data_IF_525624092765
#
_entry.id   IF_525624092765
#
_cell.length_a   1.000
_cell.length_b   1.000
_cell.length_c   1.000
_cell.angle_alpha   90.00
_cell.angle_beta   90.00
_cell.angle_gamma   90.00
#
_symmetry.space_group_name_H-M   'P 1'
#
loop_
_entity.id
_entity.type
_entity.pdbx_description
1 polymer ?
#
# COMPACT_ATOMS: atom_id res chain seq x y z
N UNK A 1 4.83 -32.01 18.97
CA UNK A 1 4.97 -31.58 20.27
C UNK A 1 4.15 -30.51 20.78
N UNK A 2 3.10 -30.53 21.14
CA UNK A 2 1.81 -29.41 21.60
C UNK A 2 2.54 -28.11 22.16
N UNK A 3 2.57 -26.80 21.61
CA UNK A 3 2.77 -26.02 22.60
C UNK A 3 1.92 -25.57 23.46
N UNK A 4 2.79 -25.11 24.72
CA UNK A 4 1.82 -24.77 26.05
C UNK A 4 1.08 -23.23 25.73
N UNK A 5 -0.07 -23.08 26.66
CA UNK A 5 -0.95 -22.12 26.63
C UNK A 5 0.23 -20.97 26.91
N UNK A 6 0.77 -20.88 28.13
CA UNK A 6 2.03 -19.90 28.42
C UNK A 6 3.28 -19.64 27.28
N UNK A 7 3.67 -20.66 25.88
CA UNK A 7 4.27 -20.08 24.90
C UNK A 7 3.57 -19.51 24.03
N UNK A 8 2.08 -19.74 23.89
CA UNK A 8 1.38 -19.13 23.29
C UNK A 8 1.11 -17.84 23.60
N UNK A 9 0.98 -17.66 24.72
CA UNK A 9 0.76 -16.21 25.27
C UNK A 9 1.80 -15.17 25.03
N UNK A 10 3.40 -15.61 25.36
CA UNK A 10 4.50 -15.29 25.15
C UNK A 10 5.13 -14.66 23.88
N UNK A 11 4.98 -15.90 22.98
CA UNK A 11 4.97 -15.15 21.29
C UNK A 11 3.27 -14.41 20.95
N UNK A 12 2.76 -14.56 21.26
CA UNK A 12 1.29 -13.57 21.17
C UNK A 12 2.03 -12.05 21.00
N UNK A 13 2.56 -12.14 22.81
CA UNK A 13 3.06 -10.90 22.96
C UNK A 13 4.35 -10.24 22.54
N UNK A 14 5.32 -10.76 22.08
CA UNK A 14 6.24 -10.38 21.37
C UNK A 14 6.01 -10.54 19.51
N UNK A 15 5.54 -10.96 19.62
CA UNK A 15 4.84 -10.60 18.26
C UNK A 15 4.07 -9.32 18.16
N UNK A 16 3.17 -8.70 19.07
CA UNK A 16 2.74 -7.53 18.54
C UNK A 16 3.65 -6.31 19.51
N UNK A 17 4.78 -6.89 20.42
CA UNK A 17 6.07 -5.76 20.18
C UNK A 17 6.73 -5.29 19.13
N UNK A 18 6.56 -6.32 17.73
CA UNK A 18 7.01 -6.37 16.85
C UNK A 18 6.48 -5.57 15.87
N UNK A 19 4.97 -5.58 15.84
CA UNK A 19 4.11 -4.90 14.99
C UNK A 19 4.41 -3.72 15.63
N UNK A 20 4.31 -3.10 16.71
CA UNK A 20 4.49 -2.09 17.30
C UNK A 20 5.80 -1.11 16.66
N UNK A 21 6.92 -1.59 16.49
CA UNK A 21 7.61 -0.69 15.94
C UNK A 21 7.70 -0.68 14.39
N UNK A 22 7.03 -0.98 13.76
CA UNK A 22 6.53 -1.04 12.29
C UNK A 22 5.90 0.36 11.67
N UNK A 23 6.43 1.28 10.76
CA UNK A 23 5.93 2.08 10.01
C UNK A 23 4.03 1.87 9.93
N UNK A 24 3.40 2.52 10.03
CA UNK A 24 2.14 2.16 9.21
C UNK A 24 2.09 2.94 7.86
N UNK A 25 3.25 3.73 7.51
CA UNK A 25 3.09 5.15 6.32
C UNK A 25 4.54 4.88 6.09
N UNK A 26 4.46 5.92 4.85
CA UNK A 26 5.72 6.71 4.77
C UNK A 26 5.77 7.95 5.47
N UNK A 27 7.33 7.48 6.01
CA UNK A 27 7.46 8.92 6.80
C UNK A 27 7.91 10.46 5.98
N UNK A 28 7.26 11.09 6.77
CA UNK A 28 7.74 13.02 6.21
C UNK A 28 9.08 12.83 6.23
N UNK A 29 9.68 13.52 5.51
CA UNK A 29 11.35 13.66 5.27
C UNK A 29 12.28 12.35 4.94
N UNK A 30 11.93 11.49 4.96
CA UNK A 30 12.89 10.42 4.24
C UNK A 30 12.99 10.35 2.94
N UNK A 31 14.44 9.90 2.37
CA UNK A 31 14.62 9.55 1.71
C UNK A 31 14.11 8.61 0.45
N UNK A 32 13.85 9.17 -1.36
CA UNK A 32 13.38 8.25 -1.75
C UNK A 32 14.09 6.81 -1.16
N UNK A 33 13.11 5.72 -1.94
CA UNK A 33 13.29 4.93 -1.16
C UNK A 33 12.11 3.76 -0.85
N UNK A 34 12.79 2.20 -1.02
CA UNK A 34 11.27 1.23 -0.14
C UNK A 34 11.29 1.17 0.87
N UNK A 35 9.79 1.15 1.29
CA UNK A 35 10.09 0.73 3.24
C UNK A 35 9.11 -0.29 3.54
N UNK A 36 9.55 -1.10 4.26
CA UNK A 36 8.67 -1.99 4.56
C UNK A 36 7.65 -1.51 6.03
N UNK A 37 6.35 -1.25 5.40
CA UNK A 37 5.10 -0.90 6.41
C UNK A 37 4.73 -2.35 6.81
N UNK A 38 3.48 -2.16 8.34
CA UNK A 38 2.45 -2.74 8.44
C UNK A 38 1.26 -1.63 8.88
N UNK A 39 0.43 -2.22 8.09
CA UNK A 39 -0.96 -1.72 8.13
C UNK A 39 -1.43 -2.79 9.18
N UNK A 40 -2.10 -2.62 10.20
CA UNK A 40 -3.02 -3.38 10.86
C UNK A 40 -3.71 -4.57 9.87
N UNK A 41 -4.12 -5.57 10.34
CA UNK A 41 -4.95 -6.61 9.51
C UNK A 41 -4.34 -7.12 8.54
N UNK A 42 -3.01 -6.65 8.06
CA UNK A 42 -2.18 -6.99 6.99
C UNK A 42 -1.13 -7.58 7.37
N UNK A 43 0.24 -8.34 6.99
CA UNK A 43 1.30 -9.07 6.84
C UNK A 43 2.05 -7.36 6.61
N UNK A 44 3.19 -7.33 6.75
CA UNK A 44 4.32 -6.72 6.89
C UNK A 44 4.10 -6.10 4.97
N UNK A 45 4.37 -5.34 4.33
CA UNK A 45 4.77 -5.60 2.98
C UNK A 45 5.70 -3.96 2.42
N UNK A 46 6.46 -4.57 1.23
CA UNK A 46 7.41 -3.35 0.93
C UNK A 46 6.44 -2.61 -0.07
N UNK A 47 7.11 -0.92 0.49
CA UNK A 47 5.68 0.28 -0.62
C UNK A 47 7.47 1.13 -0.78
N UNK A 48 6.98 2.06 -2.09
CA UNK A 48 7.89 3.33 -2.48
C UNK A 48 7.58 4.17 -1.66
N UNK A 49 8.56 5.14 -1.35
CA UNK A 49 7.95 6.43 -0.71
C UNK A 49 8.64 7.56 -1.37
N UNK A 50 7.53 8.36 -1.77
CA UNK A 50 8.32 9.60 -2.96
C UNK A 50 8.89 10.96 -1.70
N UNK A 51 9.77 11.10 -2.41
CA UNK A 51 10.46 12.95 -1.97
C UNK A 51 10.11 13.81 -2.45
N UNK A 52 9.52 13.62 -3.71
CA UNK A 52 8.74 14.76 -4.74
C UNK A 52 7.11 14.99 -3.91
N UNK A 53 6.96 14.28 -3.18
CA UNK A 53 5.75 14.29 -2.40
C UNK A 53 5.93 13.96 -1.20
N UNK A 54 6.70 14.32 0.05
CA UNK A 54 6.94 13.42 1.52
C UNK A 54 5.69 13.19 1.96
N UNK A 55 5.92 11.70 2.18
CA UNK A 55 4.70 11.19 3.47
C UNK A 55 3.90 10.53 2.47
N UNK A 56 4.20 10.30 0.86
CA UNK A 56 3.01 9.63 0.21
C UNK A 56 3.37 8.19 -0.34
N UNK A 57 2.81 7.34 0.05
CA UNK A 57 3.03 5.84 -0.52
C UNK A 57 2.54 5.53 -1.85
N UNK A 58 3.56 5.41 -2.86
CA UNK A 58 3.07 5.14 -4.19
C UNK A 58 2.18 3.57 -4.12
N UNK A 59 0.84 3.61 -4.63
CA UNK A 59 0.35 2.81 -4.77
C UNK A 59 -0.01 2.04 -6.26
N UNK A 60 -0.04 2.76 -7.28
CA UNK A 60 0.30 2.17 -8.46
C UNK A 60 1.78 3.10 -9.38
N UNK A 61 2.11 2.06 -10.13
CA UNK A 61 3.14 2.99 -10.74
C UNK A 61 3.25 2.74 -12.23
N UNK A 62 3.39 3.36 -13.53
CA UNK A 62 3.06 2.96 -14.84
C UNK A 62 4.40 4.09 -15.14
N UNK A 63 5.26 3.18 -16.12
CA UNK A 63 6.35 3.88 -16.63
C UNK A 63 6.87 3.76 -18.09
N UNK A 64 7.00 2.44 -18.34
CA UNK A 64 7.60 1.50 -19.78
C UNK A 64 7.18 0.71 -20.08
N UNK A 65 5.62 -0.02 -19.51
CA UNK A 65 5.17 -1.00 -19.77
C UNK A 65 5.90 -2.30 -19.34
N UNK A 66 6.74 -2.34 -19.05
CA UNK A 66 7.51 -3.60 -18.48
C UNK A 66 6.20 -4.60 -17.45
N UNK A 67 5.62 -3.86 -16.83
CA UNK A 67 4.39 -5.12 -16.34
C UNK A 67 3.10 -4.90 -17.63
N UNK A 68 2.51 -6.19 -17.49
CA UNK A 68 1.15 -6.85 -17.97
C UNK A 68 0.41 -5.91 -16.81
N UNK A 69 -0.75 -5.47 -16.93
CA UNK A 69 -1.84 -4.39 -16.26
C UNK A 69 -3.02 -5.08 -16.78
N UNK A 70 -3.40 -6.48 -17.87
CA UNK A 70 -4.73 -7.38 -18.39
C UNK A 70 -4.56 -7.91 -16.84
N UNK A 71 -4.64 -7.87 -16.08
CA UNK A 71 -4.86 -9.06 -14.90
C UNK A 71 -6.50 -9.52 -14.65
N UNK A 72 -6.16 -10.61 -13.45
CA UNK A 72 -7.42 -11.23 -13.34
C UNK A 72 -7.72 -10.53 -11.56
N UNK A 73 -9.11 -10.85 -11.41
CA UNK A 73 -9.45 -9.94 -10.36
C UNK A 73 -8.93 -10.69 -9.12
N UNK A 74 -8.16 -12.07 -9.06
CA UNK A 74 -7.34 -12.40 -7.61
C UNK A 74 -5.90 -11.85 -8.33
N UNK A 75 -5.78 -11.32 -9.24
CA UNK A 75 -4.68 -10.44 -8.95
C UNK A 75 -4.42 -9.14 -8.94
N UNK A 76 -5.84 -8.23 -9.04
CA UNK A 76 -5.78 -7.19 -8.50
C UNK A 76 -6.23 -6.77 -7.11
N UNK A 77 -6.49 -8.19 -6.58
CA UNK A 77 -7.17 -8.06 -5.40
C UNK A 77 -5.69 -8.11 -4.43
N UNK A 78 -4.83 -8.82 -4.59
CA UNK A 78 -3.15 -9.25 -4.44
C UNK A 78 -2.67 -7.94 -4.39
N UNK A 79 -2.23 -7.63 -5.55
CA UNK A 79 -1.44 -6.64 -6.14
C UNK A 79 0.05 -7.54 -7.78
N UNK A 80 0.61 -6.83 -8.18
CA UNK A 80 1.41 -7.34 -9.04
C UNK A 80 2.68 -6.11 -9.36
N UNK A 81 3.33 -6.92 -10.14
CA UNK A 81 4.78 -6.03 -10.31
C UNK A 81 5.58 -6.04 -9.59
N UNK A 82 6.75 -5.31 -9.99
CA UNK A 82 7.61 -4.74 -9.09
C UNK A 82 7.75 -3.55 -8.10
N UNK A 83 7.56 -3.19 -6.89
CA UNK A 83 8.01 -1.91 -6.60
C UNK A 83 8.95 -1.26 -6.70
N UNK A 84 10.70 -1.48 -7.37
CA UNK A 84 11.27 -1.03 -8.04
C UNK A 84 10.80 -0.86 -9.27
N UNK A 85 10.00 -0.73 -10.20
CA UNK A 85 9.25 -0.79 -11.37
C UNK A 85 8.32 -0.48 -11.50
N UNK A 86 7.72 -1.37 -12.50
CA UNK A 86 5.89 -0.54 -12.75
C UNK A 86 4.97 -1.80 -11.76
N UNK A 87 4.03 -1.89 -10.90
CA UNK A 87 3.61 -2.02 -9.87
C UNK A 87 1.77 -1.76 -9.67
N UNK A 88 0.87 -2.46 -8.72
CA UNK A 88 0.11 -2.23 -8.24
C UNK A 88 -0.17 -2.68 -6.87
N UNK A 89 -0.13 -2.16 -5.92
CA UNK A 89 -0.41 -2.37 -4.43
C UNK A 89 -1.09 -3.47 -4.13
N UNK A 90 -2.45 -3.72 -4.36
CA UNK A 90 -3.52 -4.79 -4.51
C UNK A 90 -4.29 -3.50 -3.58
N UNK A 91 -5.81 -3.81 -4.15
CA UNK A 91 -7.27 -3.76 -3.73
C UNK A 91 -7.28 -3.70 -2.19
N UNK A 92 -7.07 -5.12 -1.38
CA UNK A 92 -6.91 -5.75 -0.27
C UNK A 92 -5.90 -4.78 0.88
N UNK A 93 -5.00 -4.12 0.26
CA UNK A 93 -3.99 -3.30 1.01
C UNK A 93 -4.56 -2.15 0.72
N UNK A 94 -5.52 -1.42 -0.35
CA UNK A 94 -5.61 -0.66 -0.06
C UNK A 94 -7.35 -0.43 0.34
N UNK A 95 -7.98 -1.55 0.61
CA UNK A 95 -9.03 -1.03 1.66
C UNK A 95 -8.74 -1.40 3.04
N UNK A 96 -7.82 -1.80 3.60
CA UNK A 96 -7.46 -1.42 5.23
C UNK A 96 -6.40 -0.63 5.12
N UNK A 97 -5.83 -0.09 4.37
CA UNK A 97 -5.01 0.93 4.43
C UNK A 97 -6.57 2.68 4.55
N UNK A 98 -7.07 2.44 3.66
CA UNK A 98 -8.66 3.46 3.99
C UNK A 98 -9.01 3.04 4.43
N UNK A 99 -9.60 2.21 4.86
CA UNK A 99 -10.22 1.30 6.34
C UNK A 99 -9.98 2.13 7.37
N UNK A 100 -8.65 2.43 7.71
CA UNK A 100 -7.70 2.63 8.99
C UNK A 100 -7.65 4.32 9.21
N UNK A 101 -7.59 4.92 8.13
CA UNK A 101 -7.71 6.98 8.40
C UNK A 101 -8.22 7.39 7.24
N UNK A 102 -8.37 8.75 7.16
CA UNK A 102 -9.12 9.50 5.68
C UNK A 102 -7.52 9.45 4.85
N UNK A 103 -7.76 9.03 3.79
CA UNK A 103 -6.58 9.13 3.01
C UNK A 103 -6.91 10.53 1.82
N UNK A 104 -5.87 11.07 1.27
CA UNK A 104 -6.00 11.49 0.13
C UNK A 104 -4.99 11.04 -1.25
N UNK A 105 -5.74 10.92 -2.07
CA UNK A 105 -5.30 10.57 -3.64
C UNK A 105 -4.73 11.80 -4.53
N UNK A 106 -3.58 11.44 -4.87
CA UNK A 106 -2.92 12.38 -5.78
C UNK A 106 -2.31 11.11 -6.97
N UNK A 107 -2.84 11.64 -8.30
CA UNK A 107 -2.42 11.45 -9.22
C UNK A 107 -1.67 12.11 -10.47
N UNK A 108 -0.53 11.24 -10.70
CA UNK A 108 0.49 12.28 -11.37
C UNK A 108 0.52 11.79 -12.65
N UNK A 109 0.17 12.07 -13.64
CA UNK A 109 0.46 11.95 -15.35
C UNK A 109 1.29 12.33 -16.01
N UNK A 110 2.56 11.72 -16.85
CA UNK A 110 3.68 12.20 -17.64
C UNK A 110 2.76 11.97 -18.99
N UNK A 111 2.65 12.85 -19.81
CA UNK A 111 2.82 13.43 -21.44
C UNK A 111 3.57 12.82 -22.08
N UNK A 112 3.05 12.84 -23.07
CA UNK A 112 4.55 12.47 -24.23
C UNK A 112 5.46 13.42 -24.63
N UNK A 113 4.86 14.71 -24.16
CA UNK A 113 5.89 15.89 -24.19
C UNK A 113 6.53 16.61 -23.43
N UNK A 114 6.78 15.55 -22.53
CA UNK A 114 7.42 15.43 -21.11
C UNK A 114 6.93 16.04 -19.99
N UNK A 115 5.72 17.20 -20.22
CA UNK A 115 4.50 17.52 -19.16
C UNK A 115 4.54 16.70 -18.59
N UNK A 116 3.74 16.96 -16.94
CA UNK A 116 3.24 16.54 -16.15
C UNK A 116 1.79 17.60 -15.87
N UNK A 117 1.21 16.61 -15.56
CA UNK A 117 -0.79 17.06 -15.10
C UNK A 117 -0.94 16.13 -13.91
N UNK A 118 -1.46 16.39 -12.76
CA UNK A 118 -2.25 15.92 -11.70
C UNK A 118 -3.03 16.40 -11.27
N UNK A 119 -3.72 15.48 -10.64
CA UNK A 119 -5.12 15.89 -9.93
C UNK A 119 -5.14 15.16 -8.25
N UNK A 120 -5.77 15.82 -7.35
CA UNK A 120 -5.99 15.74 -6.34
C UNK A 120 -7.08 15.65 -5.84
N UNK A 121 -7.31 14.67 -4.35
CA UNK A 121 -8.59 14.03 -4.12
C UNK A 121 -8.32 14.25 -2.87
N UNK A 122 -9.49 15.01 -1.75
CA UNK A 122 -9.06 15.18 -0.70
C UNK A 122 -9.81 13.80 0.41
N UNK A 123 -10.35 12.96 -0.24
CA UNK A 123 -11.08 11.55 0.37
C UNK A 123 -10.96 10.81 -0.78
N UNK A 124 -10.34 9.21 0.03
CA UNK A 124 -10.02 8.47 -1.06
C UNK A 124 -10.30 7.10 -0.11
N UNK A 125 -10.97 6.48 -0.40
CA UNK A 125 -11.47 5.16 -0.09
C UNK A 125 -12.24 4.33 -1.10
N UNK A 126 -12.02 2.90 -0.73
CA UNK A 126 -12.61 1.82 -1.21
C UNK A 126 -13.27 0.93 -0.34
N UNK A 127 -14.53 0.09 -0.92
CA UNK A 127 -15.14 -0.65 -0.13
C UNK A 127 -14.41 -2.21 0.19
N UNK A 128 -14.74 -2.74 0.96
CA UNK A 128 -14.34 -4.27 0.78
C UNK A 128 -14.14 -5.23 0.02
N UNK A 129 -14.00 -6.75 -0.18
CA UNK A 129 -14.32 -7.33 -1.61
C UNK A 129 -15.67 -7.97 -1.33
N UNK A 130 -16.61 -7.56 -0.31
CA UNK A 130 -17.74 -7.65 -0.59
C UNK A 130 -18.77 -6.87 -1.07
N UNK A 131 -18.22 -5.51 -0.83
CA UNK A 131 -18.79 -4.69 -1.73
C UNK A 131 -18.04 -4.08 -2.92
N UNK A 132 -17.15 -5.17 -3.47
CA UNK A 132 -16.34 -5.17 -4.71
C UNK A 132 -15.30 -4.29 -5.14
N UNK A 133 -14.80 -3.49 -4.00
CA UNK A 133 -13.77 -2.81 -3.73
C UNK A 133 -14.20 -1.55 -4.51
N UNK A 134 -15.87 -1.14 -4.37
CA UNK A 134 -15.93 0.17 -5.16
C UNK A 134 -15.75 1.65 -4.51
N UNK A 135 -15.09 2.43 -5.14
CA UNK A 135 -15.27 3.52 -5.31
C UNK A 135 -15.67 4.65 -4.05
N UNK A 136 -15.51 4.83 -2.75
CA UNK A 136 -16.45 5.49 -2.00
C UNK A 136 -16.28 7.27 -2.14
N UNK A 137 -17.58 8.03 -1.97
CA UNK A 137 -17.99 9.22 -2.10
C UNK A 137 -18.48 9.81 -0.78
#
# INVERSE_FOLDING_TARGET
>A
MEKTNSELSSQLSECRKSDENLLDSCPNGSPNGIYQIKVRGLDPFKVPCSTSLPGWTVIQRRVDGSENFNRTWVEYKNGFGDVNGEFFIGLEKLDRMTETRPHELYNKLGKVDGSTSYAHYDDFKIGSEKEYYELKN
#
